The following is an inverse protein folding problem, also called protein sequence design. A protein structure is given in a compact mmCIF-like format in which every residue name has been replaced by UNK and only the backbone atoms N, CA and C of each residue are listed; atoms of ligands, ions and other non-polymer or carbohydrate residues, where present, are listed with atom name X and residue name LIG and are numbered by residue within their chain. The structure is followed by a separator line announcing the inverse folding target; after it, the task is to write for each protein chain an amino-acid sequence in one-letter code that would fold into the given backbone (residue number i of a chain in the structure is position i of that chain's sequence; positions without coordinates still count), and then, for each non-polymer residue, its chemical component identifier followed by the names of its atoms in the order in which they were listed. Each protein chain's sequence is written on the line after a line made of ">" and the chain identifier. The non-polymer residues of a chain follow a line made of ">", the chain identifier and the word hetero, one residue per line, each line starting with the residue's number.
data_IF_763739670729
#
_entry.id   IF_763739670729
#
_cell.length_a   1.000
_cell.length_b   1.000
_cell.length_c   1.000
_cell.angle_alpha   90.00
_cell.angle_beta   90.00
_cell.angle_gamma   90.00
#
_symmetry.space_group_name_H-M   'P 1'
#
loop_
_entity.id
_entity.type
_entity.pdbx_description
1 polymer ?
#
# COMPACT_ATOMS: atom_id res chain seq x y z
N UNK A 1 2.87 -42.27 -4.20
CA UNK A 1 2.83 -41.08 -4.79
C UNK A 1 2.48 -39.95 -4.42
N UNK A 2 3.08 -39.08 -4.91
CA UNK A 2 2.69 -37.41 -4.52
C UNK A 2 2.39 -37.09 -2.66
N UNK A 3 1.87 -37.98 -1.61
CA UNK A 3 1.57 -37.35 -0.28
C UNK A 3 2.93 -37.23 0.51
N UNK A 4 4.10 -37.77 0.11
CA UNK A 4 5.41 -37.89 1.12
C UNK A 4 5.99 -36.17 0.60
N UNK A 5 5.85 -35.33 -0.38
CA UNK A 5 6.49 -34.56 -1.60
C UNK A 5 6.12 -33.49 -1.12
N UNK A 6 5.10 -33.19 0.05
CA UNK A 6 4.73 -31.79 0.48
C UNK A 6 4.65 -31.49 2.28
N UNK A 7 5.58 -31.89 2.70
CA UNK A 7 6.15 -31.77 4.01
C UNK A 7 7.47 -30.94 4.42
N UNK A 8 8.47 -30.76 3.20
CA UNK A 8 9.82 -30.15 3.53
C UNK A 8 9.97 -28.52 3.05
N UNK A 9 9.13 -27.68 3.22
CA UNK A 9 9.25 -26.24 2.94
C UNK A 9 8.33 -25.30 3.86
N UNK A 10 9.35 -24.83 5.14
CA UNK A 10 8.54 -23.41 5.35
C UNK A 10 7.60 -23.83 6.54
N UNK A 11 8.15 -23.24 7.77
CA UNK A 11 7.72 -23.02 9.33
C UNK A 11 6.15 -21.96 8.95
N UNK A 12 4.68 -22.14 8.58
CA UNK A 12 3.49 -21.28 8.62
C UNK A 12 3.19 -21.48 7.33
N UNK A 13 1.42 -22.28 7.39
CA UNK A 13 0.45 -22.36 6.79
C UNK A 13 0.93 -23.83 5.50
N UNK A 14 0.11 -24.62 5.64
CA UNK A 14 0.08 -25.71 4.65
C UNK A 14 0.48 -25.73 3.54
N UNK A 15 1.00 -26.68 2.48
CA UNK A 15 1.33 -26.28 1.05
C UNK A 15 -0.22 -26.12 -0.14
N UNK A 16 -1.11 -25.78 0.61
CA UNK A 16 -2.64 -25.11 0.31
C UNK A 16 -2.62 -23.89 -0.16
N UNK A 17 -2.40 -23.70 1.33
CA UNK A 17 -2.69 -21.68 1.42
C UNK A 17 -1.66 -21.03 0.51
N UNK A 18 -0.50 -21.62 0.28
CA UNK A 18 0.94 -21.43 -0.86
C UNK A 18 -0.20 -20.95 -1.89
N UNK A 19 -0.51 -22.40 -2.61
CA UNK A 19 -1.08 -22.04 -3.98
C UNK A 19 -1.82 -21.41 -4.14
N UNK A 20 -3.35 -21.13 -3.13
CA UNK A 20 -4.12 -20.41 -3.75
C UNK A 20 -3.46 -19.00 -3.80
N UNK A 21 -2.80 -18.59 -2.60
CA UNK A 21 -2.18 -17.18 -2.99
C UNK A 21 -1.63 -16.90 -3.83
N UNK A 22 -1.00 -17.94 -4.08
CA UNK A 22 0.38 -17.31 -5.45
C UNK A 22 -0.69 -17.17 -6.62
N UNK A 23 -1.68 -18.20 -6.73
CA UNK A 23 -2.54 -18.56 -8.12
C UNK A 23 -3.53 -16.99 -8.12
N UNK A 24 -4.12 -16.43 -6.77
CA UNK A 24 -4.40 -15.30 -7.05
C UNK A 24 -3.29 -13.96 -7.30
N UNK A 25 -2.60 -13.82 -6.73
CA UNK A 25 -1.20 -12.76 -7.19
C UNK A 25 -1.06 -12.65 -9.05
N UNK A 26 -0.82 -14.27 -9.72
CA UNK A 26 -0.92 -14.31 -10.85
C UNK A 26 -2.17 -13.99 -11.73
N UNK A 27 -3.43 -14.04 -11.32
CA UNK A 27 -4.76 -13.69 -11.64
C UNK A 27 -4.69 -12.00 -11.62
N UNK A 28 -4.52 -11.42 -10.73
CA UNK A 28 -4.26 -10.34 -10.27
C UNK A 28 -3.16 -9.31 -11.45
N UNK A 29 -2.25 -10.05 -11.24
CA UNK A 29 -1.18 -9.43 -12.44
C UNK A 29 -1.57 -9.42 -13.70
N UNK A 30 -2.61 -10.29 -14.67
CA UNK A 30 -3.38 -10.65 -15.73
C UNK A 30 -4.62 -9.97 -15.52
N UNK A 31 -5.17 -9.14 -14.52
CA UNK A 31 -6.28 -8.22 -14.72
C UNK A 31 -7.54 -9.21 -14.58
N UNK A 32 -7.55 -10.44 -14.22
CA UNK A 32 -8.49 -11.34 -13.84
C UNK A 32 -8.75 -11.12 -12.07
N UNK A 33 -9.69 -10.42 -11.97
CA UNK A 33 -10.07 -9.79 -10.95
C UNK A 33 -11.29 -10.50 -10.00
N UNK A 34 -11.88 -11.08 -10.83
CA UNK A 34 -13.36 -12.14 -10.15
C UNK A 34 -12.56 -13.57 -10.21
N UNK A 35 -11.48 -13.71 -10.66
CA UNK A 35 -11.00 -14.81 -10.59
C UNK A 35 -9.53 -14.90 -9.05
N UNK A 36 -9.23 -13.63 -9.28
CA UNK A 36 -8.31 -13.65 -8.12
C UNK A 36 -9.59 -13.45 -6.58
N UNK A 37 -10.33 -13.17 -6.79
CA UNK A 37 -11.35 -12.92 -5.53
C UNK A 37 -11.48 -14.34 -5.41
N UNK A 38 -11.80 -15.46 -5.90
CA UNK A 38 -12.65 -16.58 -5.37
C UNK A 38 -10.73 -17.43 -5.25
N UNK A 39 -9.62 -16.99 -5.77
CA UNK A 39 -8.67 -18.01 -5.22
C UNK A 39 -8.66 -17.49 -3.96
N UNK A 40 -8.34 -16.17 -3.43
CA UNK A 40 -8.28 -15.17 -2.29
C UNK A 40 -9.35 -15.36 -1.03
N UNK A 41 -10.10 -16.25 -1.39
CA UNK A 41 -11.43 -16.66 -0.55
C UNK A 41 -11.02 -18.36 -0.53
N UNK A 42 -10.68 -18.40 -1.00
CA UNK A 42 -10.17 -20.25 -0.54
C UNK A 42 -8.81 -20.03 0.00
N UNK A 43 -8.15 -19.09 -0.22
CA UNK A 43 -6.75 -18.85 0.30
C UNK A 43 -7.11 -18.86 2.17
N UNK A 44 -8.18 -17.73 1.95
CA UNK A 44 -8.39 -17.33 3.49
C UNK A 44 -9.40 -18.54 4.37
N UNK A 45 -10.11 -19.75 3.54
CA UNK A 45 -10.34 -21.02 4.18
C UNK A 45 -9.81 -21.38 5.41
N UNK A 46 -8.50 -21.67 3.98
CA UNK A 46 -7.21 -22.35 4.59
C UNK A 46 -6.78 -21.97 5.81
N UNK A 47 -6.48 -20.64 5.83
CA UNK A 47 -6.23 -19.51 7.01
C UNK A 47 -6.34 -18.30 6.78
N UNK A 48 -7.40 -18.13 7.50
CA UNK A 48 -8.21 -17.04 8.59
C UNK A 48 -7.46 -15.56 8.97
N UNK A 49 -6.20 -16.04 9.47
CA UNK A 49 -5.65 -15.24 10.23
C UNK A 49 -4.29 -14.53 9.17
N UNK A 50 -3.86 -15.31 8.09
CA UNK A 50 -2.72 -14.63 6.87
C UNK A 50 -2.90 -13.18 6.79
N UNK A 51 -1.24 -12.57 7.02
CA UNK A 51 -1.90 -11.02 6.80
C UNK A 51 -1.41 -11.72 5.48
N UNK A 52 -0.64 -12.21 4.65
CA UNK A 52 -0.45 -11.80 2.90
C UNK A 52 -1.59 -12.00 2.22
N UNK A 53 -2.39 -13.19 2.95
CA UNK A 53 -3.91 -13.31 1.83
C UNK A 53 -4.50 -11.73 2.28
N UNK A 54 -4.83 -11.49 3.39
CA UNK A 54 -5.48 -10.13 3.39
C UNK A 54 -4.70 -8.79 2.93
N UNK A 55 -3.94 -8.77 2.72
CA UNK A 55 -2.64 -7.93 2.33
C UNK A 55 -3.59 -7.73 0.19
N UNK A 56 -3.48 -9.37 0.12
CA UNK A 56 -3.55 -9.31 -1.35
C UNK A 56 -5.13 -9.29 -1.68
N UNK A 57 -5.83 -9.39 -0.44
CA UNK A 57 -7.67 -9.15 -1.01
C UNK A 57 -8.15 -7.65 -0.78
N UNK A 58 -7.14 -7.25 0.03
CA UNK A 58 -7.17 -5.38 -0.05
C UNK A 58 -6.36 -4.66 -1.07
N UNK A 59 -5.59 -5.30 -1.74
CA UNK A 59 -5.19 -4.95 -3.10
C UNK A 59 -5.61 -5.51 -4.42
N UNK A 60 -6.84 -5.99 -4.24
CA UNK A 60 -7.65 -6.92 -5.21
C UNK A 60 -9.00 -5.38 -4.79
N UNK A 61 -9.58 -5.18 -3.72
CA UNK A 61 -10.32 -4.08 -3.70
C UNK A 61 -9.84 -2.80 -4.18
N UNK A 62 -8.55 -2.31 -3.72
CA UNK A 62 -7.85 -1.01 -3.86
C UNK A 62 -7.78 -0.91 -5.56
N UNK A 63 -7.62 -1.89 -6.07
CA UNK A 63 -7.65 -2.25 -7.73
C UNK A 63 -9.36 -2.26 -8.51
N UNK A 64 -10.11 -2.11 -7.91
CA UNK A 64 -11.41 -2.60 -7.95
C UNK A 64 -12.12 -0.91 -7.50
N UNK A 65 -11.06 -0.31 -7.00
CA UNK A 65 -11.70 1.24 -6.64
C UNK A 65 -12.49 1.49 -5.09
N UNK A 66 -12.52 -0.17 -4.78
CA UNK A 66 -13.40 -0.37 -3.16
C UNK A 66 -12.45 0.42 -2.22
N UNK A 67 -12.18 1.52 -2.09
CA UNK A 67 -11.27 1.99 -0.91
C UNK A 67 -12.11 1.31 0.19
N UNK A 68 -12.59 1.41 1.10
CA UNK A 68 -13.25 1.46 2.23
C UNK A 68 -13.22 -0.14 2.47
N UNK A 69 -13.66 -1.28 1.43
CA UNK A 69 -13.08 -2.26 1.69
C UNK A 69 -11.85 -3.20 1.41
N UNK A 70 -11.08 -2.14 0.55
CA UNK A 70 -9.85 -2.09 0.55
C UNK A 70 -8.39 -1.91 1.53
N UNK A 71 -9.50 -0.85 2.71
CA UNK A 71 -8.90 -0.31 4.11
C UNK A 71 -8.82 -1.45 4.85
N UNK A 72 -10.32 -1.78 5.08
CA UNK A 72 -10.11 -3.06 6.12
C UNK A 72 -9.43 -3.90 6.47
N UNK A 73 -9.21 -4.45 4.91
CA UNK A 73 -8.39 -5.39 4.53
C UNK A 73 -7.16 -5.48 4.86
N UNK A 74 -6.55 -4.13 4.90
CA UNK A 74 -5.05 -3.79 4.96
C UNK A 74 -4.82 -3.24 6.31
N UNK A 75 -6.31 -2.79 7.05
CA UNK A 75 -5.59 -2.99 8.73
C UNK A 75 -5.67 -3.83 9.67
N UNK A 76 -6.55 -5.18 8.66
CA UNK A 76 -6.41 -6.62 9.29
C UNK A 76 -5.17 -6.98 8.54
N UNK A 77 -4.62 -6.74 8.19
CA UNK A 77 -3.05 -7.38 7.61
C UNK A 77 -1.82 -6.60 9.04
N UNK A 78 -2.30 -5.63 9.55
CA UNK A 78 -1.47 -4.81 10.36
C UNK A 78 -2.21 -5.39 11.83
N UNK A 79 -2.74 -6.13 11.97
CA UNK A 79 -3.07 -6.82 13.02
C UNK A 79 -2.04 -8.19 13.18
N UNK A 80 -1.38 -8.30 12.21
CA UNK A 80 -0.60 -9.71 12.29
C UNK A 80 0.73 -9.15 11.47
N UNK A 81 1.11 -7.99 11.66
CA UNK A 81 2.49 -7.30 10.72
C UNK A 81 3.66 -8.05 10.99
N UNK A 82 4.21 -8.60 11.92
CA UNK A 82 4.95 -9.54 12.23
C UNK A 82 5.54 -10.89 11.38
N UNK A 83 4.23 -10.74 10.59
CA UNK A 83 4.32 -12.40 9.95
C UNK A 83 3.98 -11.86 8.59
N UNK A 84 3.82 -10.65 8.01
CA UNK A 84 3.37 -10.19 7.09
C UNK A 84 4.45 -10.05 6.09
N UNK A 85 4.21 -10.29 4.62
CA UNK A 85 5.73 -10.35 3.87
C UNK A 85 5.96 -8.90 3.16
N UNK A 86 5.26 -7.89 3.31
CA UNK A 86 5.41 -6.73 2.17
C UNK A 86 4.66 -5.79 2.93
N UNK A 87 4.92 -5.43 4.14
CA UNK A 87 4.00 -4.77 4.86
C UNK A 87 4.41 -2.87 4.42
N UNK A 88 5.33 -2.69 3.94
CA UNK A 88 5.56 -1.48 3.20
C UNK A 88 4.31 -1.11 2.05
N UNK A 89 4.45 -2.02 1.25
CA UNK A 89 3.30 -1.79 0.65
C UNK A 89 2.06 -1.58 1.11
N UNK A 90 1.47 -1.99 2.16
CA UNK A 90 0.45 -2.22 2.93
C UNK A 90 0.24 -0.71 3.13
N UNK A 91 0.91 0.05 4.11
CA UNK A 91 1.22 1.03 4.64
C UNK A 91 1.35 2.37 3.50
N UNK A 92 1.81 2.34 2.57
CA UNK A 92 1.74 2.89 1.40
C UNK A 92 0.28 3.44 0.89
N UNK A 93 -0.13 2.07 0.70
CA UNK A 93 -1.88 1.74 0.03
C UNK A 93 -2.42 2.33 0.66
N UNK A 94 -2.68 2.19 2.53
CA UNK A 94 -3.61 3.07 3.36
C UNK A 94 -2.92 4.60 3.64
N UNK A 95 -1.90 4.97 3.28
CA UNK A 95 -1.50 6.27 3.12
C UNK A 95 -1.96 7.17 1.92
N UNK A 96 -2.57 6.21 1.06
CA UNK A 96 -2.92 6.97 -0.49
C UNK A 96 -4.94 7.05 -0.54
N UNK A 97 -5.40 5.66 0.47
CA UNK A 97 -6.63 5.97 0.85
C UNK A 97 -6.60 7.05 1.81
N UNK A 98 -6.39 7.29 2.67
CA UNK A 98 -6.66 8.10 3.85
C UNK A 98 -6.37 9.04 3.12
N UNK A 99 -5.51 9.91 2.49
CA UNK A 99 -5.22 11.08 1.40
C UNK A 99 -6.73 11.20 0.30
N UNK A 100 -7.09 10.16 0.17
CA UNK A 100 -8.54 10.48 -0.55
C UNK A 100 -9.50 11.42 -0.41
N UNK A 101 -9.94 10.97 0.96
CA UNK A 101 -10.89 11.22 1.75
C UNK A 101 -10.34 12.71 1.83
N UNK A 102 -9.43 13.19 2.03
CA UNK A 102 -9.42 14.79 2.54
C UNK A 102 -9.79 15.24 3.60
N UNK A 103 -10.44 14.72 5.01
CA UNK A 103 -10.36 14.87 5.85
C UNK A 103 -9.50 15.47 7.16
N UNK A 104 -9.16 16.74 7.91
CA UNK A 104 -8.04 16.72 8.53
C UNK A 104 -7.67 15.41 9.39
N UNK A 105 -8.73 14.50 10.02
CA UNK A 105 -8.76 13.50 11.03
C UNK A 105 -7.61 12.75 10.14
N UNK A 106 -8.61 12.04 9.02
CA UNK A 106 -7.23 11.10 7.62
C UNK A 106 -6.55 11.86 7.53
N UNK A 107 -5.51 13.15 7.73
CA UNK A 107 -4.26 13.39 7.25
C UNK A 107 -3.13 12.99 8.39
N UNK A 108 -3.86 12.80 9.28
CA UNK A 108 -2.60 12.63 10.51
C UNK A 108 -2.55 11.33 10.17
N UNK A 109 -3.79 10.04 10.08
CA UNK A 109 -3.34 8.80 9.76
C UNK A 109 -2.87 8.48 8.03
N UNK A 110 -3.20 8.76 7.26
CA UNK A 110 -2.27 9.35 6.23
C UNK A 110 -0.81 9.29 6.34
N UNK A 111 -0.21 10.36 7.41
CA UNK A 111 1.01 10.77 7.58
C UNK A 111 1.73 9.97 8.68
N UNK A 112 0.91 9.64 9.21
CA UNK A 112 1.63 7.58 10.48
C UNK A 112 1.54 6.63 9.33
N UNK A 113 0.86 6.44 8.70
CA UNK A 113 1.17 5.27 7.43
C UNK A 113 2.39 5.25 6.11
N UNK A 114 2.40 6.80 6.19
CA UNK A 114 3.06 7.05 5.19
C UNK A 114 4.75 6.80 5.96
N UNK A 115 4.92 7.42 6.94
CA UNK A 115 6.19 7.43 7.64
C UNK A 115 6.82 5.98 7.78
N UNK A 116 5.46 4.98 8.21
CA UNK A 116 5.87 3.41 8.68
C UNK A 116 6.31 3.03 6.97
N UNK A 117 5.48 3.39 6.20
CA UNK A 117 6.43 2.83 4.57
C UNK A 117 7.71 3.42 5.03
N UNK A 118 8.01 4.91 4.73
CA UNK A 118 9.21 5.46 5.12
C UNK A 118 10.36 4.54 5.36
N UNK A 119 10.13 4.65 6.92
CA UNK A 119 10.76 3.76 8.05
C UNK A 119 11.07 2.53 7.31
N UNK A 120 10.42 1.58 6.24
CA UNK A 120 10.27 0.10 6.03
C UNK A 120 11.55 0.53 4.29
N UNK A 121 10.97 1.14 4.01
CA UNK A 121 11.84 1.66 2.29
C UNK A 121 11.98 3.47 2.00
N UNK A 122 13.11 3.67 3.05
CA UNK A 122 13.30 5.65 2.73
C UNK A 122 13.68 5.70 1.43
N UNK A 123 13.74 4.99 0.13
CA UNK A 123 13.84 4.82 -0.92
C UNK A 123 13.05 4.99 -1.88
N UNK A 124 12.07 4.59 -1.29
CA UNK A 124 10.48 4.72 -2.19
C UNK A 124 10.48 6.07 -2.70
N UNK A 125 10.66 6.49 -4.11
CA UNK A 125 9.94 8.06 -4.05
C UNK A 125 8.54 8.26 -4.39
N UNK A 126 8.18 7.33 -4.18
CA UNK A 126 6.30 7.34 -4.47
C UNK A 126 5.62 7.64 -3.10
N UNK A 127 6.38 7.36 -1.62
CA UNK A 127 5.75 7.63 -0.46
C UNK A 127 6.38 9.31 0.21
N UNK A 128 7.65 9.09 -0.64
CA UNK A 128 8.36 10.86 -0.62
C UNK A 128 7.04 11.56 -1.09
N UNK A 129 6.41 11.34 -2.28
CA UNK A 129 5.89 11.94 -3.14
C UNK A 129 3.95 12.13 -1.96
N UNK A 130 3.92 11.41 -1.74
CA UNK A 130 2.56 11.98 -0.86
C UNK A 130 2.80 12.11 0.80
N UNK A 131 4.35 12.36 1.09
CA UNK A 131 4.21 13.00 2.39
C UNK A 131 4.39 14.34 2.24
N UNK A 132 4.65 14.29 0.85
CA UNK A 132 4.67 16.25 0.46
C UNK A 132 3.48 16.39 0.14
N UNK A 133 2.25 15.53 -0.20
CA UNK A 133 0.81 16.37 -0.35
C UNK A 133 0.75 16.30 0.94
N UNK A 134 0.59 15.48 1.83
CA UNK A 134 0.32 15.35 3.43
C UNK A 134 1.17 17.09 3.79
N UNK A 135 2.24 17.45 3.72
CA UNK A 135 2.92 18.35 4.39
C UNK A 135 2.28 19.47 3.64
N UNK A 136 1.82 19.79 2.56
CA UNK A 136 1.16 20.98 1.49
C UNK A 136 -0.35 21.40 1.84
N UNK A 137 -1.05 19.87 2.29
CA UNK A 137 -2.28 19.97 2.66
C UNK A 137 -1.96 20.60 4.31
N UNK A 138 -1.48 20.26 5.28
CA UNK A 138 -1.17 20.61 6.52
C UNK A 138 -0.53 21.95 6.60
N UNK A 139 -0.14 22.61 5.55
CA UNK A 139 0.50 23.89 5.20
C UNK A 139 2.05 23.99 5.90
N UNK A 140 2.03 22.87 6.14
CA UNK A 140 4.51 22.62 6.60
C UNK A 140 4.77 22.55 5.52
N UNK A 141 5.63 24.57 5.25
CA UNK A 141 6.32 24.51 4.21
C UNK A 141 7.27 24.21 4.04
N UNK A 142 8.50 24.05 5.08
CA UNK A 142 9.33 23.45 5.23
C UNK A 142 9.77 21.76 4.76
N UNK A 143 8.98 21.17 5.50
CA UNK A 143 8.67 20.37 5.68
C UNK A 143 8.05 19.55 3.92
N UNK A 144 6.98 20.23 3.28
CA UNK A 144 6.93 19.98 1.88
C UNK A 144 7.98 20.31 0.93
N UNK A 145 8.92 21.54 1.10
CA UNK A 145 9.61 21.36 0.15
C UNK A 145 11.18 20.14 0.59
N UNK A 146 11.76 19.73 1.81
CA UNK A 146 12.31 18.63 1.91
C UNK A 146 11.64 17.45 0.95
N UNK A 147 10.25 17.04 1.37
CA UNK A 147 10.05 15.85 1.00
C UNK A 147 9.79 15.61 -0.68
N UNK A 148 9.27 17.01 -0.99
CA UNK A 148 9.29 17.08 -2.76
C UNK A 148 10.64 16.98 -3.14
N UNK A 149 11.93 17.62 -3.07
CA UNK A 149 13.16 17.14 -3.05
C UNK A 149 13.49 15.71 -3.16
N UNK A 150 13.01 15.15 -2.11
CA UNK A 150 13.46 13.90 -1.46
C UNK A 150 12.83 12.92 -3.18
N UNK A 151 11.24 13.37 -3.11
CA UNK A 151 10.95 12.52 -4.00
C UNK A 151 11.93 12.73 -5.66
N UNK A 152 11.93 14.17 -6.19
CA UNK A 152 12.66 14.25 -7.16
C UNK A 152 14.09 13.75 -7.37
N UNK A 153 14.42 13.66 -6.33
CA UNK A 153 15.94 12.65 -6.12
C UNK A 153 15.84 11.99 -6.48
N UNK A 154 14.79 11.14 -6.00
CA UNK A 154 15.11 9.33 -5.89
C UNK A 154 14.24 9.00 -7.32
N UNK A 155 14.12 9.83 -8.40
CA UNK A 155 13.32 9.84 -9.56
C UNK A 155 11.51 9.35 -9.44
N UNK A 156 10.96 10.53 -8.67
CA UNK A 156 9.16 9.93 -8.98
C UNK A 156 9.12 10.01 -10.38
N UNK A 157 8.44 8.51 -10.81
CA UNK A 157 8.04 8.58 -12.13
C UNK A 157 6.28 8.74 -11.95
N UNK A 158 5.92 8.49 -11.27
CA UNK A 158 4.30 8.69 -11.14
C UNK A 158 3.08 9.73 -11.70
N UNK A 159 2.92 10.09 -12.86
CA UNK A 159 2.83 11.23 -13.77
C UNK A 159 1.89 12.20 -12.78
N UNK A 160 0.58 11.50 -12.25
CA UNK A 160 -0.62 11.91 -11.65
C UNK A 160 -0.19 12.19 -10.60
N UNK A 161 0.46 11.61 -9.41
CA UNK A 161 0.89 12.14 -8.50
C UNK A 161 1.88 13.61 -8.52
N UNK A 162 2.53 13.77 -9.32
CA UNK A 162 3.53 14.66 -9.85
C UNK A 162 2.56 15.96 -9.98
N UNK A 163 1.71 16.00 -10.65
CA UNK A 163 1.16 16.88 -11.36
C UNK A 163 0.05 17.01 -10.05
N UNK A 164 -0.80 16.35 -9.26
CA UNK A 164 -1.22 16.57 -8.07
C UNK A 164 -0.49 17.51 -7.02
N UNK A 165 0.93 16.95 -7.00
CA UNK A 165 1.92 17.89 -6.17
C UNK A 165 1.97 19.22 -6.70
N UNK A 166 1.98 19.47 -8.28
CA UNK A 166 2.12 20.95 -8.38
C UNK A 166 0.93 21.81 -8.61
N UNK A 167 -0.49 20.88 -8.84
CA UNK A 167 -1.57 21.91 -8.83
C UNK A 167 -1.75 22.45 -7.32
N UNK A 168 -1.40 21.57 -6.73
CA UNK A 168 -1.58 21.89 -5.06
C UNK A 168 -0.31 23.14 -4.61
N UNK A 169 0.63 22.80 -5.06
CA UNK A 169 1.75 23.81 -4.52
C UNK A 169 1.52 25.42 -5.50
N UNK A 170 0.99 25.50 -6.51
CA UNK A 170 0.68 26.58 -7.10
C UNK A 170 -0.79 27.16 -6.75
N UNK A 171 -1.57 26.48 -6.20
CA UNK A 171 -2.28 26.75 -5.46
C UNK A 171 -2.36 27.29 -3.97
N UNK A 172 -1.34 26.73 -3.08
CA UNK A 172 -0.94 26.82 -1.63
C UNK A 172 0.35 28.15 -1.26
N UNK A 173 1.29 28.09 -3.10
CA UNK A 173 2.29 29.27 -3.02
C UNK A 173 3.49 28.89 -2.52
N UNK A 174 3.71 27.38 -2.15
CA UNK A 174 5.00 27.08 -1.64
C UNK A 174 5.29 25.57 -1.73
N UNK A 175 6.04 25.21 -1.45
CA UNK A 175 6.47 23.37 -1.43
C UNK A 175 7.25 23.42 -2.73
N UNK A 176 7.27 23.92 -3.73
CA UNK A 176 8.70 24.02 -4.58
C UNK A 176 9.55 24.88 -4.50
N UNK A 177 10.27 23.93 -4.14
CA UNK A 177 11.85 24.78 -4.25
C UNK A 177 12.44 26.14 -5.21
N UNK A 178 12.14 25.99 -6.79
CA UNK A 178 12.02 26.68 -7.67
C UNK A 178 11.18 28.66 -7.63
N UNK A 179 10.57 28.59 -6.18
CA UNK A 179 9.73 29.97 -6.25
C UNK A 179 10.51 30.84 -5.15
#
# INVERSE_FOLDING_TARGET
>A
SEALAQELLCPGGGPRCSYHLALARLQLMSGEFSSAEVSLQKALKDDIESPDTWAWLGHLHYLKGNYSQAQECYERTLDFVKDAADPHAVYLRLGQIYLQEKQLGELTEAEDALTEANALNNTDAEVWGYLSLVCLQTGRQLEAEQTYKYAMKLNLQKETLLQEIKDLQAQVGFGNPCF
#
